data_IF_730466762825
#
_entry.id   IF_730466762825
#
_cell.length_a   1.000
_cell.length_b   1.000
_cell.length_c   1.000
_cell.angle_alpha   90.00
_cell.angle_beta   90.00
_cell.angle_gamma   90.00
#
_symmetry.space_group_name_H-M   'P 1'
#
loop_
_entity.id
_entity.type
_entity.pdbx_description
1 polymer ?
#
# COMPACT_ATOMS: atom_id res chain seq x y z
N UNK A 1 -8.54 35.36 -11.35
CA UNK A 1 -7.95 33.80 -11.45
C UNK A 1 -8.62 32.64 -11.04
N UNK A 2 -9.48 32.11 -10.69
CA UNK A 2 -9.62 31.14 -9.84
C UNK A 2 -8.68 29.95 -9.39
N UNK A 3 -8.20 29.69 -8.54
CA UNK A 3 -7.79 28.46 -7.89
C UNK A 3 -8.03 27.44 -8.00
N UNK A 4 -8.84 26.64 -9.04
CA UNK A 4 -9.74 25.78 -9.03
C UNK A 4 -8.96 24.53 -7.34
N UNK A 5 -10.14 23.88 -6.75
CA UNK A 5 -9.42 23.50 -5.68
C UNK A 5 -10.03 21.95 -5.89
N UNK A 6 -8.39 21.37 -5.94
CA UNK A 6 -8.29 19.79 -6.05
C UNK A 6 -9.19 19.07 -5.50
N UNK A 7 -9.79 17.96 -5.76
CA UNK A 7 -10.70 17.03 -4.99
C UNK A 7 -9.77 16.51 -4.20
N UNK A 8 -9.80 16.74 -2.46
CA UNK A 8 -9.58 16.04 -1.58
C UNK A 8 -10.67 14.24 -1.37
N UNK A 9 -9.63 13.93 -1.91
CA UNK A 9 -10.15 11.90 -1.00
C UNK A 9 -9.23 11.95 0.62
N UNK A 10 -10.31 11.85 1.32
CA UNK A 10 -9.51 11.24 2.91
C UNK A 10 -9.76 9.65 2.52
N UNK A 11 -8.86 9.33 3.20
CA UNK A 11 -8.43 7.41 3.37
C UNK A 11 -8.23 7.46 4.51
N UNK A 12 -8.97 6.83 5.44
CA UNK A 12 -8.57 6.12 6.64
C UNK A 12 -8.34 5.13 6.84
N UNK A 13 -6.97 4.14 6.64
CA UNK A 13 -6.97 2.73 6.77
C UNK A 13 -7.88 2.17 7.50
N UNK A 14 -8.07 2.64 8.63
CA UNK A 14 -9.16 2.35 9.84
C UNK A 14 -10.68 1.75 9.15
N UNK A 15 -11.29 0.86 10.06
CA UNK A 15 -12.41 0.21 8.89
C UNK A 15 -13.62 0.52 9.27
N UNK A 16 -14.70 0.70 8.79
CA UNK A 16 -15.77 1.43 9.03
C UNK A 16 -16.52 0.84 9.99
N UNK A 17 -16.72 -0.05 10.44
CA UNK A 17 -17.09 -0.82 11.65
C UNK A 17 -16.04 -0.83 12.70
N UNK A 18 -15.69 -0.16 13.77
CA UNK A 18 -14.37 0.34 14.29
C UNK A 18 -14.34 -0.80 15.30
N UNK A 19 -15.11 -2.11 15.36
CA UNK A 19 -14.94 -3.40 15.83
C UNK A 19 -14.71 -4.74 15.30
N UNK A 20 -14.24 -4.12 14.05
CA UNK A 20 -14.21 -5.40 12.81
C UNK A 20 -12.65 -5.94 12.84
N UNK A 21 -11.58 -4.94 13.12
CA UNK A 21 -10.29 -5.11 12.81
C UNK A 21 -9.30 -4.34 13.76
N UNK A 22 -9.50 -4.51 15.28
CA UNK A 22 -8.51 -4.15 16.06
C UNK A 22 -6.85 -5.00 15.40
N UNK A 23 -6.35 -3.44 15.19
CA UNK A 23 -4.59 -3.39 14.86
C UNK A 23 -4.65 -4.79 13.86
N UNK A 24 -5.25 -5.11 12.67
CA UNK A 24 -4.46 -5.97 11.48
C UNK A 24 -3.71 -4.51 10.76
N UNK A 25 -2.49 -5.17 10.86
CA UNK A 25 -1.17 -4.47 10.59
C UNK A 25 -1.43 -4.84 9.03
N UNK A 26 -2.04 -5.95 8.14
CA UNK A 26 -2.22 -6.35 6.72
C UNK A 26 -3.23 -5.12 6.36
N UNK A 27 -4.01 -5.12 6.69
CA UNK A 27 -5.25 -3.85 6.43
C UNK A 27 -5.12 -3.04 6.35
N UNK A 28 -4.29 -1.80 6.85
CA UNK A 28 -3.43 -1.09 7.35
C UNK A 28 -2.54 -0.55 6.01
N UNK A 29 -1.78 -1.65 5.84
CA UNK A 29 -0.61 -1.57 5.23
C UNK A 29 -1.45 -1.81 3.76
N UNK A 30 -2.35 -2.57 3.45
CA UNK A 30 -2.71 -2.65 2.02
C UNK A 30 -3.68 -1.80 1.58
N UNK A 31 -4.99 -0.86 2.50
CA UNK A 31 -5.36 0.39 2.35
C UNK A 31 -3.91 1.31 1.35
N UNK A 32 -3.19 1.70 2.97
CA UNK A 32 -2.33 2.61 2.35
C UNK A 32 -1.84 2.08 1.18
N UNK A 33 -1.41 1.12 0.44
CA UNK A 33 -0.36 0.70 -0.88
C UNK A 33 -1.85 1.02 -1.87
N UNK A 34 -3.06 0.96 -1.95
CA UNK A 34 -4.06 0.91 -2.54
C UNK A 34 -4.20 2.68 -2.65
N UNK A 35 -4.52 3.15 -1.59
CA UNK A 35 -4.36 4.75 -2.02
C UNK A 35 -3.36 5.26 -2.57
N UNK A 36 -1.86 4.94 -2.02
CA UNK A 36 -0.74 5.35 -2.88
C UNK A 36 -0.92 5.27 -4.20
N UNK A 37 -0.88 4.02 -5.07
CA UNK A 37 -1.18 3.87 -6.52
C UNK A 37 -2.78 4.61 -6.60
N UNK A 38 -3.93 5.24 -6.28
CA UNK A 38 -4.89 5.65 -6.56
C UNK A 38 -4.19 7.30 -6.51
N UNK A 39 -3.30 7.64 -5.88
CA UNK A 39 -2.19 8.80 -5.60
C UNK A 39 -2.05 8.88 -7.05
N UNK A 40 -1.30 7.80 -7.08
CA UNK A 40 -0.39 7.98 -8.56
C UNK A 40 -1.13 8.26 -9.83
N UNK A 41 -2.41 7.05 -9.60
CA UNK A 41 -2.88 7.12 -10.65
C UNK A 41 -4.19 8.19 -11.57
N UNK A 42 -4.28 9.08 -9.95
CA UNK A 42 -5.32 10.06 -10.70
C UNK A 42 -4.47 11.39 -9.89
N UNK A 43 -3.63 11.80 -10.82
CA UNK A 43 -2.77 13.15 -10.55
C UNK A 43 -3.74 14.42 -10.25
N UNK A 44 -4.98 14.54 -10.44
CA UNK A 44 -5.99 15.23 -10.11
C UNK A 44 -6.81 15.25 -8.72
N UNK A 45 -6.19 14.45 -8.33
CA UNK A 45 -7.04 14.14 -6.23
C UNK A 45 -5.38 14.32 -5.53
N UNK A 46 -6.14 14.96 -4.42
CA UNK A 46 -5.58 14.56 -3.18
C UNK A 46 -5.33 13.44 -2.31
N UNK A 47 -4.89 12.26 -2.20
CA UNK A 47 -5.04 11.61 -0.88
C UNK A 47 -4.57 11.79 0.06
N UNK A 48 -4.95 11.68 1.00
CA UNK A 48 -4.73 12.07 2.43
C UNK A 48 -4.87 10.91 3.72
N UNK A 49 -3.63 10.39 3.94
CA UNK A 49 -4.14 8.94 5.06
C UNK A 49 -4.39 9.76 6.63
N UNK A 50 -5.61 9.58 6.60
CA UNK A 50 -5.58 9.65 8.06
C UNK A 50 -5.67 8.40 9.55
N UNK A 51 -4.87 8.20 10.05
CA UNK A 51 -3.80 8.65 11.12
C UNK A 51 -2.64 8.91 10.56
N UNK A 52 -1.23 9.87 10.67
CA UNK A 52 -0.26 9.75 10.45
C UNK A 52 0.89 8.86 11.49
N UNK A 53 -0.05 9.11 12.66
CA UNK A 53 0.61 8.26 14.13
C UNK A 53 -0.60 7.43 14.89
N UNK A 54 -0.78 6.71 15.55
CA UNK A 54 -1.30 5.97 16.59
C UNK A 54 -2.26 7.18 17.29
N UNK A 55 -3.40 6.97 17.51
CA UNK A 55 -4.15 7.91 18.40
C UNK A 55 -5.38 6.84 19.01
N UNK A 56 -5.53 7.41 20.21
CA UNK A 56 -6.01 6.60 21.38
C UNK A 56 -7.42 7.18 21.47
N UNK A 57 -8.48 7.34 20.92
CA UNK A 57 -9.51 8.05 21.07
C UNK A 57 -10.41 7.47 21.70
N UNK A 58 -10.22 7.09 22.51
CA UNK A 58 -11.04 6.10 23.89
C UNK A 58 -10.70 4.38 23.64
N UNK A 59 -12.52 4.30 23.00
CA UNK A 59 -12.42 2.69 23.08
C UNK A 59 -12.01 2.23 21.63
N UNK A 60 -11.55 3.00 21.05
CA UNK A 60 -11.53 2.45 19.65
C UNK A 60 -10.07 2.88 18.83
N UNK A 61 -9.42 2.59 19.25
CA UNK A 61 -7.43 2.94 19.04
C UNK A 61 -7.53 3.01 16.96
N UNK A 62 -6.95 4.05 16.95
CA UNK A 62 -6.69 3.97 15.33
C UNK A 62 -5.11 3.48 15.31
N UNK A 63 -4.65 2.72 14.20
CA UNK A 63 -3.31 2.79 14.16
C UNK A 63 -3.04 3.59 12.81
N UNK A 64 -1.75 4.38 12.92
CA UNK A 64 -1.54 4.93 12.02
C UNK A 64 -0.43 4.14 11.19
N UNK A 65 0.95 5.62 10.40
CA UNK A 65 1.74 4.61 9.87
C UNK A 65 3.10 4.69 10.62
N UNK A 66 2.84 5.90 11.97
CA UNK A 66 3.70 5.05 13.55
C UNK A 66 2.99 5.17 14.28
N UNK A 67 3.52 4.19 15.70
CA UNK A 67 3.50 4.20 16.74
C UNK A 67 3.64 5.11 17.18
N UNK A 68 2.88 4.77 18.72
CA UNK A 68 3.01 6.28 19.43
C UNK A 68 4.26 6.85 19.86
N UNK A 69 5.25 6.08 19.46
CA UNK A 69 6.35 6.34 19.96
C UNK A 69 7.63 6.80 18.92
N UNK A 70 6.36 7.07 17.36
CA UNK A 70 7.04 7.16 16.64
C UNK A 70 7.98 6.18 15.52
N UNK A 71 7.99 4.84 16.00
CA UNK A 71 8.28 3.39 15.39
C UNK A 71 7.66 3.64 13.97
N UNK A 72 8.21 3.51 13.23
CA UNK A 72 6.84 3.01 11.87
C UNK A 72 6.88 1.62 11.88
N UNK A 73 5.63 1.59 11.68
CA UNK A 73 4.46 -0.10 11.75
C UNK A 73 5.01 -0.44 10.01
N UNK A 74 4.31 -1.75 9.32
CA UNK A 74 3.96 -2.29 8.59
C UNK A 74 3.49 -1.03 7.11
N UNK A 75 2.72 -0.34 7.66
CA UNK A 75 2.38 0.46 6.38
C UNK A 75 2.81 1.70 6.37
N UNK A 76 3.72 2.20 7.06
CA UNK A 76 4.89 3.08 6.86
C UNK A 76 6.05 2.14 5.97
N UNK A 77 6.43 1.28 5.87
CA UNK A 77 7.63 0.45 5.83
C UNK A 77 6.81 0.21 4.19
N UNK A 78 5.57 0.04 3.83
CA UNK A 78 5.11 -0.47 2.70
C UNK A 78 5.29 0.65 1.68
N UNK A 79 4.46 1.74 2.32
CA UNK A 79 3.97 2.82 1.83
C UNK A 79 5.52 3.52 1.29
N UNK A 80 7.03 3.51 2.09
CA UNK A 80 8.14 3.99 1.57
C UNK A 80 8.96 3.59 0.42
N UNK A 81 8.77 2.27 0.23
CA UNK A 81 9.48 0.73 -0.54
C UNK A 81 8.08 0.96 -1.79
N UNK A 82 7.16 1.20 -1.82
CA UNK A 82 6.32 1.25 -2.89
C UNK A 82 6.29 2.52 -3.63
N UNK A 83 6.45 3.55 -2.84
CA UNK A 83 6.84 4.78 -3.48
C UNK A 83 8.03 4.88 -4.18
N UNK A 84 9.19 4.18 -3.33
CA UNK A 84 10.58 3.92 -4.37
C UNK A 84 10.68 3.05 -5.15
N UNK A 85 9.79 2.13 -5.29
CA UNK A 85 10.14 1.40 -6.56
C UNK A 85 9.11 2.12 -8.00
N UNK A 86 7.81 2.58 -7.54
CA UNK A 86 7.37 3.54 -8.61
C UNK A 86 8.41 4.91 -9.27
N UNK A 87 8.59 5.75 -8.01
CA UNK A 87 9.66 6.18 -8.48
C UNK A 87 10.69 6.08 -9.25
N UNK A 88 11.41 4.76 -9.17
CA UNK A 88 12.60 4.69 -10.04
C UNK A 88 12.15 4.99 -11.57
N UNK A 89 11.04 4.15 -11.74
CA UNK A 89 10.69 4.53 -13.55
C UNK A 89 9.60 5.56 -13.68
N UNK A 90 9.40 6.21 -13.06
CA UNK A 90 8.53 7.12 -13.50
C UNK A 90 7.00 7.11 -12.71
N UNK A 91 6.09 8.84 -12.34
CA UNK A 91 4.69 8.46 -12.00
C UNK A 91 3.79 8.42 -12.79
N UNK A 92 4.14 8.63 -13.83
CA UNK A 92 2.83 8.26 -15.12
C UNK A 92 2.19 7.08 -15.27
N UNK A 93 1.12 6.89 -14.15
CA UNK A 93 1.36 5.22 -14.06
C UNK A 93 -0.25 5.22 -14.60
N UNK A 94 -0.53 4.24 -15.20
CA UNK A 94 -2.15 3.61 -15.78
C UNK A 94 -3.44 3.74 -14.59
N UNK A 95 -4.03 3.70 -14.95
CA UNK A 95 -5.49 3.54 -13.86
C UNK A 95 -5.42 1.87 -13.86
N UNK A 96 -5.29 1.50 -12.48
CA UNK A 96 -4.81 0.52 -12.10
C UNK A 96 -6.29 -0.18 -12.18
N UNK A 97 -5.63 -1.51 -12.62
CA UNK A 97 -6.93 -3.00 -12.27
C UNK A 97 -6.49 -3.42 -10.95
N UNK A 98 -7.42 -3.96 -10.43
CA UNK A 98 -7.89 -4.92 -9.17
C UNK A 98 -8.50 -5.91 -9.45
N UNK A 99 -8.08 -7.26 -9.24
CA UNK A 99 -8.64 -8.68 -8.66
C UNK A 99 -8.51 -9.39 -7.36
N UNK A 100 -9.18 -9.10 -6.83
CA UNK A 100 -9.55 -10.34 -5.65
C UNK A 100 -9.42 -11.75 -6.12
N UNK A 101 -8.49 -12.95 -5.64
CA UNK A 101 -8.56 -13.82 -6.15
C UNK A 101 -7.35 -14.69 -4.28
N UNK A 102 -7.88 -16.28 -4.22
CA UNK A 102 -7.47 -16.56 -3.18
C UNK A 102 -6.44 -15.82 -1.64
N UNK A 103 -7.43 -14.87 -0.96
CA UNK A 103 -6.84 -14.37 0.00
C UNK A 103 -5.71 -13.43 -0.52
N UNK A 104 -5.42 -12.93 -1.73
CA UNK A 104 -5.00 -11.78 -2.01
C UNK A 104 -6.18 -10.54 -3.11
N UNK A 105 -5.41 -9.66 -2.71
CA UNK A 105 -5.68 -8.22 -3.85
C UNK A 105 -4.50 -8.39 -4.63
N UNK A 106 -4.62 -8.57 -5.93
CA UNK A 106 -3.49 -8.27 -7.01
C UNK A 106 -3.87 -6.73 -7.60
N UNK A 107 -3.01 -6.16 -7.54
CA UNK A 107 -3.41 -4.70 -8.26
C UNK A 107 -2.10 -4.61 -9.49
N UNK A 108 -2.30 -4.46 -11.09
CA UNK A 108 -1.96 -4.35 -11.82
C UNK A 108 -1.85 -2.41 -12.49
N UNK A 109 -1.01 -2.48 -12.96
CA UNK A 109 -0.37 -1.03 -13.03
C UNK A 109 0.90 -0.49 -14.44
N UNK A 110 0.92 0.02 -14.90
CA UNK A 110 2.09 0.02 -15.42
C UNK A 110 2.16 1.81 -15.79
N UNK A 111 3.60 1.73 -16.40
CA UNK A 111 4.20 3.15 -16.64
C UNK A 111 4.29 3.09 -18.27
N UNK A 112 5.07 4.14 -18.99
CA UNK A 112 5.36 2.92 -20.32
C UNK A 112 6.80 2.36 -20.57
N UNK A 113 7.50 2.48 -19.31
CA UNK A 113 8.49 1.29 -19.28
C UNK A 113 8.28 0.25 -18.47
N UNK A 114 7.04 0.56 -18.13
CA UNK A 114 7.87 -0.81 -16.93
C UNK A 114 5.83 -1.38 -16.07
N UNK A 115 5.72 -2.49 -15.99
CA UNK A 115 4.80 -2.80 -15.97
C UNK A 115 5.24 -3.79 -14.62
N UNK A 116 3.98 -3.14 -13.78
CA UNK A 116 3.68 -3.66 -11.84
C UNK A 116 2.89 -4.51 -11.69
N UNK A 117 2.93 -5.41 -10.80
CA UNK A 117 1.96 -6.55 -10.39
C UNK A 117 2.38 -6.24 -8.57
N UNK A 118 1.56 -5.79 -7.94
CA UNK A 118 1.51 -5.42 -6.66
C UNK A 118 0.31 -6.47 -5.79
N UNK A 119 0.72 -7.24 -4.97
CA UNK A 119 0.27 -8.44 -4.30
C UNK A 119 0.27 -8.08 -2.47
N UNK A 120 -1.44 -7.83 -2.18
CA UNK A 120 -1.78 -7.25 -1.11
C UNK A 120 -2.48 -8.30 -0.48
N UNK A 121 -2.08 -9.06 0.58
CA UNK A 121 -2.33 -10.32 1.44
C UNK A 121 -3.70 -9.94 2.46
N UNK A 122 -4.38 -10.36 2.37
CA UNK A 122 -5.82 -10.34 3.24
C UNK A 122 -5.90 -10.96 4.75
N UNK A 123 -4.82 -11.85 4.62
CA UNK A 123 -4.26 -12.58 6.35
C UNK A 123 -3.01 -11.98 6.52
N UNK A 124 -2.18 -12.19 7.64
CA UNK A 124 -1.13 -12.58 7.84
C UNK A 124 -0.23 -13.73 7.43
N UNK A 125 -1.19 -14.69 7.42
CA UNK A 125 -1.00 -16.19 7.12
C UNK A 125 -1.02 -16.44 5.52
N UNK A 126 -1.60 -15.42 4.89
CA UNK A 126 -1.46 -15.82 3.09
C UNK A 126 -0.26 -16.47 2.73
N UNK A 127 -0.74 -17.54 2.09
CA UNK A 127 0.69 -18.39 1.87
C UNK A 127 0.87 -17.61 0.47
N UNK A 128 2.68 -17.08 0.87
CA UNK A 128 3.77 -16.48 -0.09
C UNK A 128 3.91 -17.27 -1.30
N UNK A 129 3.49 -16.52 -2.58
CA UNK A 129 3.73 -17.00 -3.83
C UNK A 129 5.09 -17.34 -4.11
N UNK A 130 5.76 -18.00 -4.81
CA UNK A 130 6.90 -18.26 -5.43
C UNK A 130 7.35 -16.63 -5.95
N UNK A 131 8.85 -16.60 -4.90
CA UNK A 131 9.31 -15.01 -5.67
C UNK A 131 9.98 -15.34 -6.87
N UNK A 132 9.55 -14.15 -7.86
CA UNK A 132 10.00 -14.03 -9.24
C UNK A 132 10.59 -13.21 -9.44
N UNK A 133 11.91 -13.22 -10.13
CA UNK A 133 12.95 -11.97 -10.61
C UNK A 133 12.52 -10.86 -10.48
N UNK A 134 12.77 -9.63 -10.13
CA UNK A 134 12.65 -8.82 -9.71
C UNK A 134 10.80 -8.15 -8.72
N UNK A 135 10.71 -8.82 -7.82
CA UNK A 135 10.20 -9.13 -6.84
C UNK A 135 10.85 -8.39 -5.68
N UNK A 136 9.54 -7.31 -4.93
CA UNK A 136 10.15 -6.48 -3.91
C UNK A 136 9.60 -6.60 -2.80
N UNK A 137 10.06 -7.01 -1.67
CA UNK A 137 9.61 -6.82 -0.27
C UNK A 137 9.87 -5.81 -0.13
N UNK A 138 7.82 -5.13 0.22
CA UNK A 138 7.11 -4.10 0.49
C UNK A 138 7.75 -3.70 2.20
N UNK A 139 7.80 -4.87 2.50
CA UNK A 139 8.40 -4.53 4.63
C UNK A 139 9.62 -4.52 4.92
N UNK A 140 10.47 -4.93 3.89
CA UNK A 140 11.82 -4.81 4.26
C UNK A 140 12.17 -4.08 3.00
N UNK A 141 12.33 -3.85 1.93
CA UNK A 141 12.67 -3.14 0.92
C UNK A 141 13.60 -4.26 -0.03
N UNK A 142 13.28 -5.04 0.35
CA UNK A 142 14.55 -6.09 0.06
C UNK A 142 14.16 -6.16 -1.03
N UNK A 143 15.20 -6.45 -2.71
CA UNK A 143 15.02 -6.70 -3.77
C UNK A 143 15.54 -8.08 -4.10
N UNK A 144 14.72 -8.79 -5.18
CA UNK A 144 14.95 -10.31 -4.95
C UNK A 144 14.79 -10.82 -3.60
N UNK A 145 13.91 -11.03 -2.70
CA UNK A 145 13.96 -11.94 -1.40
C UNK A 145 14.20 -13.46 -2.23
N UNK A 146 15.18 -14.07 -1.07
CA UNK A 146 15.43 -15.76 -1.15
C UNK A 146 13.71 -16.21 -1.39
N UNK A 147 12.92 -16.03 -0.25
CA UNK A 147 11.99 -16.13 -0.71
C UNK A 147 10.95 -14.85 0.46
N UNK A 148 9.52 -14.90 0.31
CA UNK A 148 8.90 -14.05 1.16
C UNK A 148 8.32 -14.99 2.42
N UNK A 149 8.40 -14.14 3.33
CA UNK A 149 7.31 -14.68 4.77
C UNK A 149 5.73 -14.50 3.74
N UNK A 150 4.87 -15.11 4.62
CA UNK A 150 3.34 -15.52 4.79
C UNK A 150 3.03 -13.92 5.01
N UNK A 151 1.80 -13.70 4.63
CA UNK A 151 1.39 -12.09 4.41
C UNK A 151 1.95 -11.02 4.18
N UNK A 152 3.07 -11.28 3.70
CA UNK A 152 3.98 -10.13 2.99
C UNK A 152 3.20 -9.83 1.62
N UNK A 153 3.12 -8.12 1.90
CA UNK A 153 3.29 -7.05 0.62
C UNK A 153 4.41 -7.23 0.05
N UNK A 154 4.23 -7.56 -1.52
CA UNK A 154 5.34 -7.22 -2.41
C UNK A 154 4.54 -6.45 -3.62
N UNK A 155 5.90 -6.08 -4.89
CA UNK A 155 5.48 -5.70 -5.90
C UNK A 155 6.40 -6.62 -6.76
N UNK A 156 6.17 -6.67 -7.42
CA UNK A 156 7.10 -7.27 -8.99
C UNK A 156 7.17 -6.10 -10.31
N UNK A 157 8.32 -5.82 -10.83
CA UNK A 157 8.52 -4.88 -11.39
C UNK A 157 8.91 -5.53 -12.40
N UNK A 158 8.62 -5.21 -13.85
CA UNK A 158 9.15 -5.54 -15.09
C UNK A 158 9.18 -4.60 -15.88
N UNK A 159 10.66 -4.17 -16.20
CA UNK A 159 10.59 -3.67 -17.74
C UNK A 159 9.44 -3.95 -19.20
N UNK A 160 8.88 -3.32 -19.50
CA UNK A 160 7.77 -3.10 -21.12
C UNK A 160 8.52 -3.26 -22.42
#
# INVERSE_FOLDING_TARGET
TATATKPLTTDSPAPEAPADHPQDHNHNANRTAEAAVAGYAHPDTTVLLDTFMDHDRGYFPRAGLYDRRLNPRRAAHVLRHLNAAINAHGTDITTPTLKTTDGWTTITFHTPQTDYTLHLPHTNDAPAPQTKPTTIDLTTGTINPRKLPPGTQHITVKPS
#
